data_IF_756865251931
#
_entry.id   IF_756865251931
#
_cell.length_a   1.000
_cell.length_b   1.000
_cell.length_c   1.000
_cell.angle_alpha   90.00
_cell.angle_beta   90.00
_cell.angle_gamma   90.00
#
_symmetry.space_group_name_H-M   'P 1'
#
loop_
_entity.id
_entity.type
_entity.pdbx_description
1 polymer ?
#
# COMPACT_ATOMS: atom_id res chain seq x y z
N UNK A 1 18.06 -1.03 21.22
CA UNK A 1 17.43 -1.27 20.28
C UNK A 1 17.32 -0.64 18.97
N UNK A 2 18.28 -0.24 17.77
CA UNK A 2 18.00 0.14 16.71
C UNK A 2 16.68 1.03 16.65
N UNK A 3 16.94 2.56 16.52
CA UNK A 3 15.83 3.29 16.38
C UNK A 3 15.67 3.33 15.00
N UNK A 4 14.41 2.84 14.20
CA UNK A 4 14.13 3.04 12.95
C UNK A 4 13.52 4.16 12.57
N UNK A 5 14.35 4.87 11.60
CA UNK A 5 13.59 6.65 11.64
C UNK A 5 12.93 6.75 10.14
N UNK A 6 12.12 7.49 10.41
CA UNK A 6 11.41 7.33 8.98
C UNK A 6 11.70 8.24 8.51
N UNK A 7 12.12 8.54 6.56
CA UNK A 7 12.41 9.99 6.13
C UNK A 7 11.61 9.75 4.42
N UNK A 8 10.37 9.54 4.89
CA UNK A 8 9.14 10.12 3.86
C UNK A 8 9.22 10.55 3.27
N UNK A 9 9.72 11.36 2.45
CA UNK A 9 8.97 12.74 1.21
C UNK A 9 7.86 12.94 0.77
N UNK A 10 6.82 13.14 1.96
CA UNK A 10 5.44 13.80 0.80
C UNK A 10 5.15 14.37 0.63
N UNK A 11 6.37 15.65 0.18
CA UNK A 11 6.08 16.90 -0.57
C UNK A 11 4.98 16.86 -1.60
N UNK A 12 3.97 17.33 -1.65
CA UNK A 12 3.15 17.75 -2.82
C UNK A 12 2.44 16.37 -3.32
N UNK A 13 2.59 15.71 -2.64
CA UNK A 13 1.69 14.25 -2.19
C UNK A 13 0.49 14.70 -1.32
N UNK A 14 -0.75 14.50 -2.26
CA UNK A 14 -2.23 14.66 -1.45
C UNK A 14 -2.93 13.46 -1.32
N UNK A 15 -2.94 12.96 -0.03
CA UNK A 15 -3.60 11.86 -0.09
C UNK A 15 -5.20 11.81 0.11
N UNK A 16 -5.27 12.08 -1.29
CA UNK A 16 -6.58 12.13 -1.46
C UNK A 16 -6.99 11.17 -2.86
N UNK A 17 -7.88 10.16 -2.58
CA UNK A 17 -8.25 8.96 -3.91
C UNK A 17 -8.56 9.84 -4.66
N UNK A 18 -8.40 8.93 -6.33
CA UNK A 18 -8.09 9.40 -7.33
C UNK A 18 -9.56 8.25 -7.92
N UNK A 19 -10.27 8.70 -8.89
CA UNK A 19 -10.67 7.74 -9.55
C UNK A 19 -10.08 6.84 -10.76
N UNK A 20 -9.48 5.40 -10.60
CA UNK A 20 -8.31 4.88 -11.32
C UNK A 20 -9.91 3.80 -12.48
N UNK A 21 -10.87 4.68 -12.88
CA UNK A 21 -11.54 3.59 -13.91
C UNK A 21 -12.25 2.56 -13.32
N UNK A 22 -12.52 2.45 -11.85
CA UNK A 22 -13.00 0.95 -11.60
C UNK A 22 -15.06 1.16 -11.59
N UNK A 23 -15.24 2.31 -12.29
CA UNK A 23 -16.82 2.85 -12.45
C UNK A 23 -17.21 1.81 -13.34
N UNK A 24 -17.00 1.04 -14.35
CA UNK A 24 -17.22 0.16 -15.52
C UNK A 24 -17.02 -1.24 -14.70
N UNK A 25 -16.90 -1.59 -13.36
CA UNK A 25 -17.25 -3.15 -12.72
C UNK A 25 -18.23 -3.08 -11.89
N UNK A 26 -19.66 -3.07 -12.28
CA UNK A 26 -20.73 -2.95 -11.47
C UNK A 26 -20.88 -3.75 -10.51
N UNK A 27 -20.16 -5.24 -10.01
CA UNK A 27 -19.55 -6.03 -9.49
C UNK A 27 -20.13 -5.35 -7.84
N UNK A 28 -20.92 -5.28 -7.29
CA UNK A 28 -21.78 -4.85 -5.87
C UNK A 28 -20.65 -5.05 -4.97
N UNK A 29 -20.08 -6.50 -5.01
CA UNK A 29 -18.63 -7.10 -4.15
C UNK A 29 -17.48 -6.63 -4.37
N UNK A 30 -17.30 -5.40 -4.94
CA UNK A 30 -16.05 -4.65 -5.15
C UNK A 30 -16.41 -3.75 -4.58
N UNK A 31 -16.97 -3.04 -3.68
CA UNK A 31 -17.57 -1.51 -3.03
C UNK A 31 -17.06 -1.80 -1.75
N UNK A 32 -16.37 -1.12 -1.11
CA UNK A 32 -15.98 -1.32 0.49
C UNK A 32 -15.98 0.12 0.73
N UNK A 33 -16.91 0.85 1.60
CA UNK A 33 -17.42 2.37 2.47
C UNK A 33 -17.05 3.27 1.53
N UNK A 34 -17.76 2.95 0.62
CA UNK A 34 -18.29 3.04 -0.32
C UNK A 34 -17.56 3.77 -1.62
N UNK A 35 -16.30 3.18 -1.70
CA UNK A 35 -14.94 2.96 -2.47
C UNK A 35 -15.06 1.77 -3.19
N UNK A 36 -14.90 1.98 -4.86
CA UNK A 36 -14.94 1.24 -5.39
C UNK A 36 -13.55 0.69 -5.49
N UNK A 37 -13.35 -1.03 -6.18
CA UNK A 37 -11.29 -1.43 -5.73
C UNK A 37 -11.81 -2.42 -7.37
N UNK A 38 -10.50 -2.44 -7.71
CA UNK A 38 -10.23 -2.72 -9.15
C UNK A 38 -10.91 -4.48 -8.69
N UNK A 39 -10.26 -5.08 -7.65
CA UNK A 39 -10.17 -6.43 -7.13
C UNK A 39 -10.84 -6.78 -6.32
N UNK A 40 -11.14 -8.17 -5.61
CA UNK A 40 -11.26 -9.06 -4.70
C UNK A 40 -9.96 -8.30 -4.08
N UNK A 41 -9.06 -9.01 -3.90
CA UNK A 41 -7.55 -8.83 -3.39
C UNK A 41 -7.83 -7.40 -2.31
N UNK A 42 -8.09 -6.22 -3.07
CA UNK A 42 -8.21 -5.12 -2.63
C UNK A 42 -9.18 -4.85 -1.84
N UNK A 43 -10.28 -5.55 -1.75
CA UNK A 43 -11.26 -5.75 -1.21
C UNK A 43 -11.00 -6.14 0.82
N UNK A 44 -10.78 -7.27 0.02
CA UNK A 44 -10.00 -8.06 1.61
C UNK A 44 -8.97 -7.34 2.19
N UNK A 45 -8.14 -6.27 1.00
CA UNK A 45 -6.67 -5.98 2.49
C UNK A 45 -7.70 -4.67 2.78
N UNK A 46 -8.38 -3.80 2.40
CA UNK A 46 -9.56 -2.26 2.75
C UNK A 46 -10.16 -2.88 4.15
N UNK A 47 -10.63 -4.34 3.91
CA UNK A 47 -11.03 -4.62 5.00
C UNK A 47 -10.69 -5.26 6.38
N UNK A 48 -9.49 -5.42 6.11
CA UNK A 48 -8.25 -6.44 6.91
C UNK A 48 -7.91 -4.81 7.37
N UNK A 49 -7.52 -4.08 6.97
CA UNK A 49 -6.92 -2.75 7.46
C UNK A 49 -7.72 -1.81 8.21
N UNK A 50 -9.25 -1.60 7.79
CA UNK A 50 -10.14 -1.35 8.48
C UNK A 50 -10.86 -1.47 9.83
N UNK A 51 -10.19 -2.93 9.55
CA UNK A 51 -10.77 -4.23 11.10
C UNK A 51 -9.87 -3.78 11.95
N UNK A 52 -8.43 -3.38 11.63
CA UNK A 52 -7.35 -3.20 12.69
C UNK A 52 -6.96 -1.70 13.26
N UNK A 53 -7.75 -1.01 12.48
CA UNK A 53 -8.21 0.45 12.90
C UNK A 53 -7.09 1.19 12.18
N UNK A 54 -6.20 0.59 11.14
CA UNK A 54 -5.54 1.02 10.33
C UNK A 54 -5.76 2.34 9.52
N UNK A 55 -5.88 3.24 9.84
CA UNK A 55 -6.36 4.34 8.76
C UNK A 55 -5.27 4.43 7.32
N UNK A 56 -6.22 4.62 5.59
CA UNK A 56 -5.74 4.30 5.07
C UNK A 56 -6.22 4.87 3.49
N UNK A 57 -5.30 6.06 2.86
CA UNK A 57 -6.19 6.51 1.61
C UNK A 57 -5.97 5.17 0.50
N UNK A 58 -6.81 5.03 -0.29
CA UNK A 58 -6.58 3.86 -1.80
C UNK A 58 -6.26 4.80 -2.75
N UNK A 59 -5.94 4.34 -3.49
CA UNK A 59 -5.52 5.11 -4.74
C UNK A 59 -5.05 6.31 -4.87
N UNK A 60 -3.61 6.62 -4.31
CA UNK A 60 -3.10 7.99 -4.16
C UNK A 60 -2.33 8.83 -5.45
N UNK A 61 -2.80 9.24 -6.36
CA UNK A 61 -1.39 9.62 -7.64
C UNK A 61 -0.08 10.36 -6.97
N UNK A 62 0.53 9.37 -7.31
CA UNK A 62 2.07 10.45 -7.26
C UNK A 62 2.82 10.00 -8.29
N UNK A 63 3.60 11.31 -8.67
CA UNK A 63 4.17 11.53 -9.74
C UNK A 63 5.81 11.38 -9.70
N UNK A 64 6.65 10.35 -10.57
CA UNK A 64 7.58 9.61 -10.19
C UNK A 64 8.52 10.41 -11.44
N UNK A 65 9.36 10.77 -11.05
CA UNK A 65 10.63 11.43 -11.98
C UNK A 65 11.89 10.71 -12.70
N UNK A 66 12.36 9.40 -11.64
CA UNK A 66 13.36 8.53 -12.06
C UNK A 66 12.84 7.29 -12.95
N UNK A 67 11.88 7.02 -13.47
CA UNK A 67 11.21 6.28 -14.26
C UNK A 67 11.16 6.50 -15.74
N UNK A 68 12.23 6.28 -16.00
CA UNK A 68 12.54 6.60 -17.45
C UNK A 68 12.61 8.51 -17.78
N UNK A 69 12.57 8.90 -19.17
CA UNK A 69 12.60 9.62 -19.88
C UNK A 69 11.84 10.82 -19.50
N UNK A 70 10.86 10.13 -19.12
CA UNK A 70 9.81 11.37 -18.86
C UNK A 70 8.94 11.45 -17.65
N UNK A 71 8.26 12.02 -16.72
CA UNK A 71 7.47 11.69 -15.87
C UNK A 71 6.43 10.89 -15.81
N UNK A 72 6.34 9.91 -14.96
CA UNK A 72 5.34 8.88 -15.12
C UNK A 72 4.54 8.62 -13.90
N UNK A 73 3.14 8.59 -13.65
CA UNK A 73 2.53 8.64 -12.73
C UNK A 73 2.37 6.91 -12.31
N UNK A 74 1.74 7.04 -11.08
CA UNK A 74 2.02 5.92 -10.45
C UNK A 74 1.02 5.98 -9.31
N UNK A 75 0.03 5.17 -8.85
CA UNK A 75 -0.73 4.83 -8.24
C UNK A 75 -1.16 3.71 -7.09
N UNK A 76 -0.36 3.54 -6.09
CA UNK A 76 -0.44 2.65 -4.75
C UNK A 76 -1.68 2.36 -4.86
N UNK A 77 -2.26 1.24 -4.41
CA UNK A 77 -3.61 1.00 -3.89
C UNK A 77 -3.73 1.38 -2.91
N UNK A 78 -3.40 1.41 -1.58
CA UNK A 78 -2.87 1.62 -0.94
C UNK A 78 -1.78 2.74 0.21
N UNK A 79 -2.18 3.93 0.86
CA UNK A 79 -1.22 4.56 1.40
C UNK A 79 -1.95 4.41 2.65
N UNK A 80 -0.86 4.25 3.80
CA UNK A 80 -1.13 4.24 5.19
C UNK A 80 -0.78 5.88 5.94
N UNK A 81 -2.38 6.47 6.15
CA UNK A 81 -2.25 7.51 6.88
C UNK A 81 -1.73 7.56 8.44
N UNK A 82 -1.27 8.28 8.39
CA UNK A 82 -0.88 9.22 9.87
C UNK A 82 0.88 8.82 10.04
N UNK A 83 1.15 7.91 9.68
CA UNK A 83 2.55 7.05 9.95
C UNK A 83 2.45 5.80 9.42
N UNK A 84 4.25 5.33 9.48
CA UNK A 84 4.43 3.94 8.96
C UNK A 84 4.17 2.70 9.60
N UNK A 85 4.28 1.73 9.30
CA UNK A 85 3.97 0.37 10.18
C UNK A 85 5.28 -0.29 9.35
N UNK A 86 5.54 -1.48 10.96
CA UNK A 86 6.33 -2.39 10.56
C UNK A 86 6.21 -3.42 10.35
N UNK A 87 6.15 -3.85 8.93
CA UNK A 87 5.82 -5.23 8.45
C UNK A 87 6.73 -6.34 8.97
N UNK A 88 6.10 -7.47 9.56
CA UNK A 88 6.34 -8.06 10.21
C UNK A 88 7.68 -7.83 11.30
N UNK A 89 7.48 -6.74 12.03
CA UNK A 89 8.65 -6.51 12.75
C UNK A 89 9.93 -6.00 12.39
N UNK A 90 10.58 -5.85 11.00
CA UNK A 90 11.60 -6.00 10.23
C UNK A 90 11.42 -4.29 8.94
N UNK A 91 10.23 -4.59 8.45
CA UNK A 91 10.56 -3.57 7.53
C UNK A 91 9.74 -2.09 7.43
N UNK A 92 10.07 -1.19 7.37
CA UNK A 92 9.18 0.21 7.16
C UNK A 92 8.76 -0.19 6.15
N UNK A 93 7.32 0.51 6.21
CA UNK A 93 6.30 0.21 4.76
C UNK A 93 4.92 1.59 5.40
N UNK A 94 4.89 2.23 4.29
CA UNK A 94 3.67 3.35 4.11
C UNK A 94 2.65 2.96 3.42
N UNK A 95 2.51 2.09 2.63
CA UNK A 95 1.57 1.37 1.73
C UNK A 95 1.29 0.06 1.07
N UNK A 96 0.65 -0.71 0.39
CA UNK A 96 0.38 -1.72 0.23
C UNK A 96 0.01 -1.26 -1.47
N UNK A 97 0.69 -2.08 -2.69
CA UNK A 97 0.46 -2.77 -4.06
C UNK A 97 -0.33 -4.13 -4.18
N UNK A 98 -1.18 -4.16 -4.14
CA UNK A 98 -2.52 -5.21 -4.33
C UNK A 98 -1.62 -6.21 -5.95
N UNK A 99 -1.50 -7.53 -5.88
CA UNK A 99 -1.35 -7.93 -7.21
C UNK A 99 -1.70 -9.32 -7.39
N UNK A 100 -2.53 -9.69 -8.32
CA UNK A 100 -2.71 -11.22 -8.41
C UNK A 100 -1.20 -12.06 -8.06
N UNK A 101 -1.36 -13.47 -8.38
CA UNK A 101 -0.63 -14.85 -8.00
C UNK A 101 0.62 -14.08 -8.53
N UNK A 102 1.80 -14.33 -7.87
CA UNK A 102 3.06 -13.85 -9.13
C UNK A 102 3.50 -14.73 -9.98
N UNK A 103 3.88 -15.11 -11.60
CA UNK A 103 4.41 -15.88 -11.90
C UNK A 103 5.59 -16.38 -11.90
N UNK A 104 5.96 -17.61 -11.16
CA UNK A 104 7.38 -18.65 -11.26
C UNK A 104 7.70 -17.67 -9.72
N UNK A 105 6.77 -16.91 -8.86
CA UNK A 105 7.47 -16.19 -7.51
C UNK A 105 7.83 -15.19 -7.86
N UNK A 106 8.02 -14.78 -9.28
CA UNK A 106 8.28 -13.05 -9.03
C UNK A 106 6.93 -12.42 -9.42
N UNK A 107 6.86 -11.33 -8.83
CA UNK A 107 5.78 -10.08 -9.06
C UNK A 107 6.53 -9.31 -10.42
N UNK A 108 5.71 -8.81 -11.27
CA UNK A 108 5.77 -8.33 -12.43
C UNK A 108 6.89 -7.36 -12.38
N UNK A 109 8.05 -7.12 -13.40
CA UNK A 109 9.27 -6.20 -13.22
C UNK A 109 8.75 -4.83 -12.92
N UNK A 110 7.22 -3.97 -13.94
CA UNK A 110 6.94 -3.04 -13.95
C UNK A 110 6.52 -3.28 -12.63
N UNK A 111 5.93 -3.44 -12.14
CA UNK A 111 4.81 -3.42 -10.58
C UNK A 111 6.25 -3.07 -9.34
N UNK A 112 7.62 -4.11 -9.48
CA UNK A 112 8.62 -3.86 -9.03
C UNK A 112 9.53 -2.67 -9.37
N UNK A 113 9.66 -1.98 -10.48
CA UNK A 113 10.41 -0.88 -11.29
C UNK A 113 9.64 0.92 -10.39
N UNK A 114 8.57 0.56 -10.32
CA UNK A 114 7.53 1.72 -10.08
C UNK A 114 7.27 1.52 -8.44
N UNK A 115 7.48 0.66 -7.38
CA UNK A 115 7.82 0.60 -6.06
C UNK A 115 9.21 0.88 -5.73
N UNK A 116 10.04 0.81 -6.22
CA UNK A 116 11.69 0.46 -6.33
C UNK A 116 11.91 2.40 -6.52
N UNK A 117 11.29 2.71 -7.29
CA UNK A 117 11.46 4.36 -7.98
C UNK A 117 10.72 5.64 -6.48
N UNK A 118 9.26 4.83 -6.69
CA UNK A 118 8.84 5.48 -5.34
C UNK A 118 9.98 5.53 -4.34
N UNK A 119 10.28 4.27 -3.68
CA UNK A 119 11.34 4.55 -2.48
C UNK A 119 12.62 4.84 -2.41
N UNK A 120 13.60 5.13 -3.82
CA UNK A 120 14.18 5.92 -4.30
C UNK A 120 14.77 7.59 -4.24
N UNK A 121 12.78 7.83 -4.79
CA UNK A 121 13.07 9.50 -4.98
C UNK A 121 12.10 9.95 -3.62
N UNK A 122 11.90 9.11 -3.07
CA UNK A 122 10.70 9.79 -1.61
C UNK A 122 10.86 8.97 -0.03
N UNK A 123 11.82 8.01 -0.33
CA UNK A 123 12.07 7.06 0.63
C UNK A 123 10.56 6.45 0.94
N UNK A 124 9.45 6.61 0.36
CA UNK A 124 8.07 6.15 0.52
C UNK A 124 8.07 4.71 -0.16
N UNK A 125 8.35 3.79 1.18
CA UNK A 125 8.09 1.94 0.72
C UNK A 125 6.76 1.36 0.37
N UNK A 126 6.41 1.26 -0.63
CA UNK A 126 5.35 0.22 -0.67
C UNK A 126 5.70 -1.03 -0.77
N UNK A 127 4.60 -2.14 -0.12
CA UNK A 127 4.16 -3.42 0.22
C UNK A 127 3.64 -3.92 -0.63
N UNK A 128 4.47 -4.80 -1.76
CA UNK A 128 3.72 -5.09 -3.19
C UNK A 128 3.06 -6.96 -2.17
N UNK A 129 2.17 -7.48 -2.67
CA UNK A 129 1.35 -8.54 -1.81
C UNK A 129 0.64 -8.74 -2.63
N UNK A 130 0.69 -10.05 -2.86
CA UNK A 130 0.11 -11.28 -3.65
C UNK A 130 -1.66 -11.67 -2.74
N UNK A 131 -2.25 -12.11 -4.26
CA UNK A 131 -3.61 -12.35 -4.02
C UNK A 131 -3.60 -13.44 -2.91
N UNK A 132 -2.53 -14.32 -2.81
CA UNK A 132 -2.08 -15.32 -1.88
C UNK A 132 -2.24 -14.93 -0.41
N UNK A 133 -1.44 -14.22 -0.18
CA UNK A 133 -0.91 -13.51 1.16
C UNK A 133 -2.08 -12.89 1.64
N UNK A 134 -2.90 -11.89 0.80
CA UNK A 134 -4.03 -11.61 0.99
C UNK A 134 -4.95 -12.30 1.91
N UNK A 135 -5.64 -13.75 0.90
CA UNK A 135 -6.42 -14.72 1.46
C UNK A 135 -6.10 -15.30 2.48
N UNK A 136 -4.79 -15.73 2.36
CA UNK A 136 -4.29 -16.42 3.80
C UNK A 136 -4.36 -15.46 5.00
N UNK A 137 -4.15 -13.21 5.21
CA UNK A 137 -4.08 -13.40 5.94
C UNK A 137 -5.77 -12.85 6.52
N UNK A 138 -6.56 -12.55 5.41
CA UNK A 138 -7.75 -12.50 5.60
C UNK A 138 -8.64 -13.59 6.25
N UNK A 139 -8.63 -15.01 5.40
CA UNK A 139 -9.22 -16.02 6.09
C UNK A 139 -8.90 -16.79 7.10
N UNK A 140 -7.67 -16.86 6.91
CA UNK A 140 -6.76 -17.90 8.17
C UNK A 140 -6.51 -16.88 9.63
N UNK A 141 -5.78 -15.82 9.22
CA UNK A 141 -5.26 -14.64 10.35
C UNK A 141 -6.12 -14.14 11.23
N UNK A 142 -7.03 -13.52 10.21
CA UNK A 142 -7.34 -11.78 10.38
C UNK A 142 -6.63 -10.90 10.88
N UNK A 143 -5.66 -11.29 10.89
CA UNK A 143 -4.58 -9.86 10.51
C UNK A 143 -3.85 -9.61 9.45
N UNK A 144 -3.22 -8.73 9.23
CA UNK A 144 -2.03 -8.15 8.67
C UNK A 144 -0.57 -8.39 9.26
N UNK A 145 0.17 -9.36 8.87
CA UNK A 145 1.03 -9.99 9.47
C UNK A 145 0.74 -10.13 11.45
N UNK A 146 2.20 -10.09 11.60
CA UNK A 146 2.55 -10.55 13.47
C UNK A 146 1.90 -8.70 13.59
N UNK A 147 2.22 -8.13 13.70
CA UNK A 147 3.07 -6.61 13.90
C UNK A 147 3.39 -5.77 13.33
N UNK A 148 1.72 -5.30 12.50
CA UNK A 148 1.28 -4.11 11.62
C UNK A 148 1.70 -3.40 13.32
N UNK A 149 2.16 -2.89 13.46
CA UNK A 149 2.47 -1.66 14.78
C UNK A 149 2.51 -0.40 14.54
N UNK A 150 2.16 0.80 14.61
CA UNK A 150 2.34 2.15 14.07
C UNK A 150 3.61 2.41 15.12
N UNK A 151 4.92 3.04 13.88
CA UNK A 151 6.16 3.67 14.56
C UNK A 151 5.56 4.99 15.38
N UNK A 152 5.41 4.48 16.82
CA UNK A 152 5.10 5.90 17.62
C UNK A 152 5.87 7.12 17.17
N UNK A 153 5.22 7.86 17.43
CA UNK A 153 6.27 8.94 17.02
C UNK A 153 7.32 9.19 18.54
N UNK A 154 8.94 9.24 18.54
CA UNK A 154 9.35 10.02 19.30
C UNK A 154 8.54 10.81 20.27
N UNK A 155 7.95 10.88 21.34
CA UNK A 155 7.41 11.99 22.21
C UNK A 155 8.61 12.52 22.77
N UNK A 156 9.36 12.97 23.22
CA UNK A 156 10.54 14.02 23.83
C UNK A 156 9.40 14.45 25.24
N UNK A 157 9.81 13.34 25.93
CA UNK A 157 9.48 13.31 27.68
C UNK A 157 10.33 14.80 28.51
#
# INVERSE_FOLDING_TARGET
MAVIEDHADWTGIQLTSIDVGARHKKKRNLIFRDIAYATMGEVRLARLLAEQGIPFTPNVLVTLHTLGDKPKDYVPDFILNGMPYLWEGKELIHGFEAKGVPRNGFFAPKALARVEALQRERNIVIKLISDREIIHYFEKSGRLGRSCLPLRPLVDE
#
